data_IF_485790513231
#
_entry.id   IF_485790513231
#
_cell.length_a   1.000
_cell.length_b   1.000
_cell.length_c   1.000
_cell.angle_alpha   90.00
_cell.angle_beta   90.00
_cell.angle_gamma   90.00
#
_symmetry.space_group_name_H-M   'P 1'
#
loop_
_entity.id
_entity.type
_entity.pdbx_description
1 polymer ?
#
# COMPACT_ATOMS: atom_id res chain seq x y z
N UNK A 1 6.56 -0.85 6.33
CA UNK A 1 6.99 -0.97 4.81
C UNK A 1 8.21 -1.69 4.62
N UNK A 2 7.83 -2.68 3.54
CA UNK A 2 9.56 -3.04 2.87
C UNK A 2 9.85 -2.79 2.05
N UNK A 3 9.10 -2.36 1.53
CA UNK A 3 9.81 -1.64 -0.09
C UNK A 3 8.84 -0.70 -0.91
N UNK A 4 9.65 -0.01 -1.69
CA UNK A 4 8.71 1.45 -2.38
C UNK A 4 9.27 1.22 -3.50
N UNK A 5 8.86 1.16 -5.01
CA UNK A 5 8.99 1.20 -6.14
C UNK A 5 7.98 2.25 -7.13
N UNK A 6 8.89 3.32 -7.08
CA UNK A 6 8.51 4.69 -7.14
C UNK A 6 8.56 4.34 -9.14
N UNK A 7 8.99 4.03 -9.93
CA UNK A 7 9.07 4.01 -11.37
C UNK A 7 7.89 3.05 -11.61
N UNK A 8 7.56 2.25 -11.05
CA UNK A 8 6.34 1.50 -11.12
C UNK A 8 5.29 1.33 -10.33
N UNK A 9 4.98 2.35 -9.50
CA UNK A 9 4.41 2.83 -8.51
C UNK A 9 3.59 1.56 -7.82
N UNK A 10 4.85 0.84 -7.28
CA UNK A 10 4.28 -0.29 -6.31
C UNK A 10 5.20 0.04 -5.17
N UNK A 11 4.14 -0.58 -3.78
CA UNK A 11 4.80 -0.66 -2.94
C UNK A 11 4.48 -2.19 -2.08
N UNK A 12 5.48 -2.52 -1.33
CA UNK A 12 5.37 -2.98 -0.74
C UNK A 12 5.06 -3.49 0.57
N UNK A 13 3.57 -3.66 1.29
CA UNK A 13 3.62 -3.38 2.72
C UNK A 13 3.00 -4.17 3.40
N UNK A 14 3.43 -4.50 4.72
CA UNK A 14 3.44 -5.53 5.79
C UNK A 14 2.19 -5.02 6.75
N UNK A 15 0.65 -5.62 5.93
CA UNK A 15 -0.79 -4.89 7.07
C UNK A 15 -0.71 -5.82 7.61
N UNK A 16 -1.38 -5.21 9.04
CA UNK A 16 -2.08 -6.08 9.81
C UNK A 16 -3.36 -6.85 9.13
N UNK A 17 -4.23 -7.36 10.04
CA UNK A 17 -5.30 -7.94 9.42
C UNK A 17 -6.20 -6.85 9.03
N UNK A 18 -6.74 -6.88 7.99
CA UNK A 18 -7.83 -6.01 7.51
C UNK A 18 -9.19 -6.56 7.39
N UNK A 19 -9.83 -6.49 8.71
CA UNK A 19 -11.04 -7.65 8.70
C UNK A 19 -12.37 -6.98 7.69
N UNK A 20 -12.06 -5.44 7.00
CA UNK A 20 -13.03 -5.11 6.48
C UNK A 20 -12.52 -6.04 4.88
N UNK A 21 -11.95 -6.41 4.48
CA UNK A 21 -11.47 -7.52 3.15
C UNK A 21 -11.38 -8.70 3.51
N UNK A 22 -11.58 -9.27 5.04
CA UNK A 22 -11.60 -10.28 5.73
C UNK A 22 -10.03 -11.20 5.54
N UNK A 23 -8.92 -10.17 5.35
CA UNK A 23 -7.22 -10.82 4.96
C UNK A 23 -6.72 -10.59 6.23
N UNK A 24 -5.99 -11.49 6.36
CA UNK A 24 -4.63 -11.80 7.48
C UNK A 24 -3.85 -11.13 7.22
N UNK A 25 -3.44 -10.34 8.15
CA UNK A 25 -1.96 -9.52 8.50
C UNK A 25 -0.83 -10.53 7.93
N UNK A 26 -0.10 -9.93 6.43
CA UNK A 26 0.47 -10.32 5.59
C UNK A 26 1.20 -9.38 4.57
N UNK A 27 2.41 -9.83 4.10
CA UNK A 27 3.13 -8.56 3.31
C UNK A 27 2.67 -8.61 1.53
N UNK A 28 2.19 -7.52 1.41
CA UNK A 28 1.56 -7.85 0.28
C UNK A 28 2.36 -6.74 -1.22
N UNK A 29 2.34 -6.40 -2.22
CA UNK A 29 2.01 -5.50 -3.09
C UNK A 29 0.96 -5.04 -3.58
N UNK A 30 1.43 -3.38 -3.26
CA UNK A 30 0.18 -2.60 -3.67
C UNK A 30 0.28 -1.85 -4.68
N UNK A 31 -0.68 -1.42 -5.59
CA UNK A 31 -0.09 -0.54 -6.91
C UNK A 31 -0.93 1.05 -6.03
N UNK A 32 -0.04 2.16 -6.06
CA UNK A 32 -0.44 3.18 -5.66
C UNK A 32 -1.27 4.19 -6.95
N UNK A 33 -2.52 4.69 -6.76
CA UNK A 33 -2.96 5.51 -7.79
C UNK A 33 -1.73 6.58 -8.19
N UNK A 34 -0.91 7.25 -7.46
CA UNK A 34 -0.10 7.91 -7.69
C UNK A 34 1.43 8.13 -7.31
N UNK A 35 2.18 7.88 -7.69
CA UNK A 35 3.79 7.25 -7.61
C UNK A 35 4.27 8.53 -6.64
N UNK A 36 3.54 9.93 -6.34
CA UNK A 36 3.84 10.67 -5.59
C UNK A 36 3.79 10.55 -4.24
N UNK A 37 2.34 9.77 -3.91
CA UNK A 37 1.82 9.41 -2.74
C UNK A 37 3.38 8.38 -1.89
N UNK A 38 4.12 8.08 -2.87
CA UNK A 38 5.38 6.91 -2.10
C UNK A 38 6.96 8.41 -1.99
N UNK A 39 6.65 9.75 -2.62
CA UNK A 39 8.01 10.36 -2.17
C UNK A 39 7.77 10.35 -0.95
N UNK A 40 8.93 10.67 0.07
CA UNK A 40 9.46 11.02 1.67
C UNK A 40 8.96 9.58 2.39
N UNK A 41 7.89 8.38 2.24
CA UNK A 41 8.11 7.48 2.28
C UNK A 41 9.18 6.36 2.70
N UNK A 42 9.51 6.48 3.64
CA UNK A 42 10.67 5.49 3.84
C UNK A 42 10.41 3.54 4.46
N UNK A 43 11.84 2.72 3.90
CA UNK A 43 11.26 1.61 4.40
C UNK A 43 11.14 1.62 5.51
N UNK A 44 10.44 0.45 6.24
CA UNK A 44 10.84 -0.05 7.82
C UNK A 44 9.61 1.25 8.36
N UNK A 45 9.06 2.33 8.01
CA UNK A 45 8.07 3.50 8.39
C UNK A 45 6.85 2.49 8.64
N UNK A 46 6.25 3.06 9.48
CA UNK A 46 4.77 2.84 9.93
C UNK A 46 3.82 3.94 9.25
N UNK A 47 3.18 3.19 8.68
CA UNK A 47 2.10 3.92 7.58
C UNK A 47 1.16 3.39 7.68
N UNK A 48 -0.48 4.66 7.71
CA UNK A 48 -1.66 4.17 7.89
C UNK A 48 -1.84 4.43 6.22
N UNK A 49 -2.81 3.94 5.67
CA UNK A 49 -2.71 3.56 4.20
C UNK A 49 -4.21 3.09 3.82
N UNK A 50 -5.04 3.66 2.84
CA UNK A 50 -6.23 3.61 2.46
C UNK A 50 -6.42 2.74 1.06
N UNK A 51 -6.74 1.66 0.98
CA UNK A 51 -7.38 1.23 -0.37
C UNK A 51 -8.79 1.47 -0.75
N UNK A 52 -8.56 1.54 -1.82
CA UNK A 52 -9.86 1.31 -2.63
C UNK A 52 -10.05 -0.02 -3.92
N UNK A 53 -11.40 -0.57 -3.79
CA UNK A 53 -10.93 -1.30 -4.72
C UNK A 53 -11.67 -0.80 -5.97
N UNK A 54 -10.80 -0.58 -7.37
CA UNK A 54 -11.28 -0.55 -8.71
C UNK A 54 -11.28 -1.06 -9.49
N UNK A 55 -12.26 -1.69 -10.34
CA UNK A 55 -12.38 -2.58 -11.46
C UNK A 55 -12.14 -4.02 -10.77
N UNK A 56 -12.34 -4.44 -9.33
CA UNK A 56 -11.57 -5.63 -9.22
C UNK A 56 -10.71 -5.73 -8.61
N UNK A 57 -9.08 -4.59 -8.68
CA UNK A 57 -8.20 -4.87 -7.95
C UNK A 57 -8.15 -3.69 -6.96
N UNK A 58 -7.55 -4.11 -6.09
CA UNK A 58 -7.03 -2.52 -4.60
C UNK A 58 -5.71 -2.27 -5.23
N UNK A 59 -6.39 -0.61 -5.18
CA UNK A 59 -5.11 0.06 -5.32
C UNK A 59 -4.74 1.71 -4.05
N UNK A 60 -3.79 1.70 -3.67
CA UNK A 60 -3.41 2.50 -2.06
C UNK A 60 -3.93 3.61 -3.14
N UNK A 61 -4.71 4.78 -2.47
CA UNK A 61 -4.88 5.92 -3.22
C UNK A 61 -4.52 7.03 -2.02
N UNK A 62 -4.43 6.56 -1.02
CA UNK A 62 -3.47 7.56 0.25
C UNK A 62 -2.64 6.86 1.01
N UNK A 63 -1.55 7.12 1.64
CA UNK A 63 -0.31 7.28 2.37
C UNK A 63 -0.27 8.33 2.97
N UNK A 64 -0.34 8.15 4.67
CA UNK A 64 0.08 9.22 5.82
C UNK A 64 1.05 7.85 6.86
#
# INVERSE_FOLDING_TARGET
MKRVDTALGVVSLKHEAIKSLKWPGMTMDFSVRDPKLLKGIKPEQKVTFELVEEKGRYVVTRIQ
#
